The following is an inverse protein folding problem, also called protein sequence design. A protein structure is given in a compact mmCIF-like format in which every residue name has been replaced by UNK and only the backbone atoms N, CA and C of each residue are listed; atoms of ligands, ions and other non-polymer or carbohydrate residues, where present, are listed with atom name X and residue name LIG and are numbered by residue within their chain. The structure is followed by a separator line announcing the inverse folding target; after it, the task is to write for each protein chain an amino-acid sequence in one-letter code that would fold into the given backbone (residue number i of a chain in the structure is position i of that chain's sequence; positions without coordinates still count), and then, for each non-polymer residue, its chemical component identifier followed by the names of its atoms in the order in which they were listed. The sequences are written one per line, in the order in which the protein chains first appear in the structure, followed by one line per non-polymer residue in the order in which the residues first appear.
data_IF_341413666227
#
_entry.id   IF_341413666227
#
_cell.length_a   1.000
_cell.length_b   1.000
_cell.length_c   1.000
_cell.angle_alpha   90.00
_cell.angle_beta   90.00
_cell.angle_gamma   90.00
#
_symmetry.space_group_name_H-M   'P 1'
#
loop_
_entity.id
_entity.type
_entity.pdbx_description
1 polymer ?
#
# COMPACT_ATOMS: atom_id res chain seq x y z
N UNK A 1 -14.48 8.95 22.51
CA UNK A 1 -13.70 7.56 22.19
C UNK A 1 -14.13 6.52 21.22
N UNK A 2 -15.68 6.90 21.05
CA UNK A 2 -16.19 5.62 19.90
C UNK A 2 -16.16 5.98 18.25
N UNK A 3 -15.67 7.11 18.11
CA UNK A 3 -15.17 7.75 16.83
C UNK A 3 -13.96 7.38 16.53
N UNK A 4 -12.65 7.28 17.42
CA UNK A 4 -11.14 6.93 17.65
C UNK A 4 -11.32 5.96 17.52
N UNK A 5 -11.95 4.95 17.83
CA UNK A 5 -11.99 3.36 17.47
C UNK A 5 -12.64 3.02 16.54
N UNK A 6 -13.38 3.32 15.90
CA UNK A 6 -14.12 3.18 14.49
C UNK A 6 -12.64 3.14 12.97
N UNK A 7 -12.78 4.74 13.55
CA UNK A 7 -11.89 5.30 12.14
C UNK A 7 -10.40 4.65 12.48
N UNK A 8 -9.78 4.07 13.55
CA UNK A 8 -8.69 3.51 13.93
C UNK A 8 -9.06 1.94 12.83
N UNK A 9 -10.20 1.19 13.45
CA UNK A 9 -10.37 0.21 13.03
C UNK A 9 -10.37 -0.04 11.74
N UNK A 10 -10.71 0.70 11.19
CA UNK A 10 -11.20 1.27 9.74
C UNK A 10 -10.19 1.71 8.92
N UNK A 11 -8.91 2.28 9.52
CA UNK A 11 -7.41 2.92 8.80
C UNK A 11 -6.95 1.39 9.15
N UNK A 12 -6.95 0.63 9.88
CA UNK A 12 -6.20 -0.84 10.02
C UNK A 12 -6.37 -1.74 9.09
N UNK A 13 -7.89 -1.97 9.35
CA UNK A 13 -8.44 -2.35 7.79
C UNK A 13 -7.81 -2.20 6.55
N UNK A 14 -7.82 -0.82 6.16
CA UNK A 14 -7.90 -0.46 4.95
C UNK A 14 -6.09 -0.47 4.59
N UNK A 15 -5.31 -0.20 5.14
CA UNK A 15 -3.91 -0.35 5.47
C UNK A 15 -3.19 -2.29 5.44
N UNK A 16 -3.84 -2.59 6.16
CA UNK A 16 -3.49 -3.79 5.71
C UNK A 16 -3.86 -4.25 4.29
N UNK A 17 -5.08 -3.97 3.71
CA UNK A 17 -5.44 -4.56 2.46
C UNK A 17 -4.66 -3.97 1.13
N UNK A 18 -4.49 -2.45 1.86
CA UNK A 18 -3.47 -1.91 0.72
C UNK A 18 -2.02 -2.60 0.66
N UNK A 19 -1.28 -2.79 1.51
CA UNK A 19 -0.19 -3.87 1.58
C UNK A 19 -0.38 -4.84 1.03
N UNK A 20 -1.39 -5.56 1.38
CA UNK A 20 -1.55 -6.90 0.77
C UNK A 20 -1.51 -6.83 -0.65
N UNK A 21 -2.37 -5.91 -1.44
CA UNK A 21 -2.80 -5.68 -2.34
C UNK A 21 -1.90 -5.13 -3.73
N UNK A 22 -0.66 -4.17 -2.49
CA UNK A 22 0.75 -3.73 -3.40
C UNK A 22 1.39 -5.18 -3.34
N UNK A 23 1.73 -5.57 -2.01
CA UNK A 23 2.32 -6.73 -2.42
C UNK A 23 2.28 -8.05 -3.49
N UNK A 24 1.09 -8.25 -3.90
CA UNK A 24 0.28 -8.91 -4.73
C UNK A 24 0.49 -8.45 -6.46
N UNK A 25 -0.15 -7.00 -6.48
CA UNK A 25 0.11 -6.50 -7.21
C UNK A 25 2.07 -6.70 -8.37
N UNK A 26 2.90 -6.31 -7.04
CA UNK A 26 4.10 -6.39 -7.28
C UNK A 26 4.66 -7.38 -7.93
N UNK A 27 4.17 -8.51 -7.45
CA UNK A 27 4.26 -10.44 -7.55
C UNK A 27 4.04 -10.59 -8.98
N UNK A 28 2.68 -10.14 -9.08
CA UNK A 28 1.76 -10.79 -10.58
C UNK A 28 2.82 -9.85 -11.84
N UNK A 29 2.52 -8.14 -11.36
CA UNK A 29 2.84 -7.63 -12.50
C UNK A 29 4.23 -6.95 -12.06
N UNK A 30 5.34 -7.53 -12.28
CA UNK A 30 6.75 -6.97 -12.33
C UNK A 30 6.30 -5.73 -13.23
N UNK A 31 6.27 -5.66 -14.33
CA UNK A 31 6.00 -4.62 -15.20
C UNK A 31 5.53 -3.04 -15.06
N UNK A 32 4.90 -3.18 -13.81
CA UNK A 32 4.11 -2.04 -13.26
C UNK A 32 4.58 -1.28 -12.43
N UNK A 33 4.89 -0.13 -13.31
CA UNK A 33 5.64 1.07 -12.83
C UNK A 33 5.45 1.71 -10.99
N UNK A 34 6.23 1.44 -10.18
CA UNK A 34 6.03 1.65 -8.89
C UNK A 34 5.12 2.64 -8.22
N UNK A 35 5.51 4.06 -9.35
CA UNK A 35 4.58 5.21 -9.13
C UNK A 35 2.85 4.52 -9.31
N UNK A 36 2.85 3.76 -10.14
CA UNK A 36 1.30 3.51 -10.66
C UNK A 36 0.65 2.68 -9.49
N UNK A 37 1.40 1.90 -8.78
CA UNK A 37 0.52 1.00 -7.60
C UNK A 37 0.44 2.12 -6.80
N UNK A 38 1.46 2.65 -6.19
CA UNK A 38 0.95 3.91 -4.85
C UNK A 38 0.27 4.85 -5.30
N UNK A 39 0.14 5.50 -6.90
CA UNK A 39 -1.00 5.91 -6.98
C UNK A 39 -2.53 5.50 -6.93
N UNK A 40 -2.47 4.55 -8.17
CA UNK A 40 -3.70 3.58 -7.34
C UNK A 40 -3.92 3.05 -5.94
N UNK A 41 -3.20 2.67 -5.25
CA UNK A 41 -3.49 2.88 -3.55
C UNK A 41 -4.02 4.27 -3.20
N UNK A 42 -3.48 5.53 -3.18
CA UNK A 42 -4.32 6.42 -2.87
C UNK A 42 -5.14 6.82 -3.56
N UNK A 43 -5.89 6.86 -4.85
CA UNK A 43 -7.41 6.72 -5.01
C UNK A 43 -7.88 5.64 -4.64
N UNK A 44 -7.64 4.39 -4.34
CA UNK A 44 -8.23 3.58 -3.28
C UNK A 44 -8.78 4.21 -2.11
N UNK A 45 -8.18 4.31 -1.05
CA UNK A 45 -7.81 5.06 0.10
C UNK A 45 -9.17 5.92 0.10
N UNK A 46 -8.52 7.22 -1.05
CA UNK A 46 -9.11 8.28 -0.84
C UNK A 46 -10.92 7.89 -0.89
N UNK A 47 -11.49 6.67 -2.21
CA UNK A 47 -12.69 6.86 -2.62
C UNK A 47 -13.34 5.92 -1.24
N UNK A 48 -12.69 5.07 -0.65
CA UNK A 48 -13.29 4.24 0.63
C UNK A 48 -12.80 5.12 1.45
N UNK A 49 -12.39 6.14 2.10
CA UNK A 49 -12.71 7.39 3.04
C UNK A 49 -13.72 7.91 3.03
N UNK A 50 -14.13 8.51 1.38
CA UNK A 50 -15.21 9.56 0.89
C UNK A 50 -16.53 8.30 1.64
N UNK A 51 -16.36 7.27 1.23
CA UNK A 51 -17.35 6.37 1.31
C UNK A 51 -18.63 5.88 2.41
N UNK A 52 -17.37 6.13 3.32
CA UNK A 52 -17.44 6.15 5.21
C UNK A 52 -17.97 7.33 5.47
N UNK A 53 -17.90 8.27 4.73
CA UNK A 53 -18.27 9.66 5.34
C UNK A 53 -17.11 9.69 5.99
N UNK A 54 -15.60 9.84 6.06
CA UNK A 54 -14.48 10.69 6.51
C UNK A 54 -13.99 11.62 5.16
N UNK A 55 -14.83 12.35 4.53
CA UNK A 55 -14.29 13.04 3.69
C UNK A 55 -13.38 14.46 4.17
N UNK A 56 -13.63 14.82 5.76
CA UNK A 56 -12.49 16.03 6.04
C UNK A 56 -11.28 15.22 5.95
N UNK A 57 -11.04 14.05 5.95
CA UNK A 57 -9.58 13.09 6.26
C UNK A 57 -9.03 12.69 4.93
N UNK A 58 -9.65 13.12 3.87
CA UNK A 58 -9.42 12.68 2.57
C UNK A 58 -7.83 12.94 1.76
N UNK A 59 -7.06 13.74 2.25
CA UNK A 59 -5.89 14.13 2.03
C UNK A 59 -5.28 13.22 2.84
N UNK A 60 -5.39 12.66 4.26
CA UNK A 60 -4.57 12.15 5.10
C UNK A 60 -4.45 10.18 4.84
N UNK A 61 -5.86 10.00 4.43
CA UNK A 61 -6.49 8.72 3.80
C UNK A 61 -4.99 8.19 2.60
N UNK A 62 -5.11 9.38 1.44
CA UNK A 62 -4.47 9.22 0.47
C UNK A 62 -2.82 8.99 0.78
N UNK A 63 -2.20 9.73 1.91
CA UNK A 63 -1.04 9.52 2.22
C UNK A 63 -0.66 8.85 2.62
N UNK A 64 -1.53 8.15 4.04
CA UNK A 64 -1.72 6.92 4.46
C UNK A 64 -1.54 5.91 3.41
N UNK A 65 -2.42 5.41 2.38
CA UNK A 65 -2.22 4.42 1.58
C UNK A 65 -0.59 4.51 0.69
N UNK A 66 -1.22 5.70 0.38
CA UNK A 66 0.29 6.00 -0.42
C UNK A 66 1.70 5.64 0.24
N UNK A 67 1.95 5.81 1.27
CA UNK A 67 3.14 4.99 2.38
C UNK A 67 3.33 3.86 2.40
N UNK A 68 2.43 3.49 2.94
CA UNK A 68 2.25 1.93 3.10
C UNK A 68 2.25 0.57 1.51
N UNK A 69 1.85 1.80 0.79
CA UNK A 69 1.49 0.76 -0.67
C UNK A 69 3.50 0.89 -1.13
N UNK A 70 4.16 2.14 -0.99
CA UNK A 70 5.89 2.29 -1.31
C UNK A 70 6.10 1.58 -0.21
N UNK A 71 6.01 1.43 0.91
CA UNK A 71 6.81 0.28 1.99
C UNK A 71 6.33 -0.99 1.15
N UNK A 72 5.30 -1.20 1.07
CA UNK A 72 4.92 -2.92 0.71
C UNK A 72 5.84 -3.00 -0.97
N UNK A 73 5.26 -2.21 -1.85
CA UNK A 73 6.41 -2.46 -3.00
C UNK A 73 7.81 -2.68 -2.92
N UNK A 74 8.71 -1.73 -1.57
CA UNK A 74 9.60 -1.32 -1.70
C UNK A 74 10.50 -2.85 -1.29
N UNK A 75 9.32 -3.32 -0.07
CA UNK A 75 10.22 -4.60 0.39
C UNK A 75 9.99 -5.74 -0.22
N UNK A 76 9.06 -5.63 -1.45
CA UNK A 76 9.23 -6.46 -2.85
C UNK A 76 9.97 -6.25 -3.62
N UNK A 77 10.78 -5.70 -4.06
CA UNK A 77 11.93 -4.85 -4.82
C UNK A 77 13.00 -5.13 -4.05
N UNK A 78 12.97 -4.38 -3.00
CA UNK A 78 14.36 -5.23 -1.77
C UNK A 78 14.58 -6.46 -1.48
N UNK A 79 13.59 -7.48 -1.53
CA UNK A 79 13.59 -9.46 -1.54
C UNK A 79 13.91 -9.83 -3.04
N UNK A 80 13.90 -9.09 -4.15
CA UNK A 80 13.95 -9.78 -5.67
C UNK A 80 15.07 -8.87 -5.39
N UNK A 81 15.69 -7.71 -5.23
CA UNK A 81 17.56 -7.57 -5.51
C UNK A 81 18.18 -8.38 -4.66
N UNK A 82 18.20 -8.53 -3.52
CA UNK A 82 18.73 -9.80 -2.45
C UNK A 82 18.47 -10.91 -2.57
N UNK A 83 17.52 -11.50 -3.82
CA UNK A 83 17.58 -12.82 -4.25
C UNK A 83 18.34 -12.79 -5.58
N UNK A 84 18.41 -12.07 -6.24
CA UNK A 84 19.72 -11.96 -7.37
C UNK A 84 21.09 -11.79 -6.97
N UNK A 85 21.08 -11.11 -5.85
CA UNK A 85 22.59 -10.92 -5.48
C UNK A 85 23.57 -12.11 -5.09
N UNK A 86 22.21 -12.68 -4.05
CA UNK A 86 22.45 -14.23 -3.62
C UNK A 86 22.97 -15.36 -4.55
N UNK A 87 22.02 -15.30 -5.77
CA UNK A 87 22.17 -16.09 -6.98
C UNK A 87 24.12 -15.87 -7.36
N UNK A 88 24.18 -14.43 -7.79
CA UNK A 88 25.50 -14.15 -8.52
C UNK A 88 26.77 -14.31 -7.45
N UNK A 89 26.66 -14.51 -6.38
CA UNK A 89 27.63 -15.08 -5.04
C UNK A 89 28.09 -17.17 -5.44
N UNK A 90 26.55 -17.18 -5.62
CA UNK A 90 27.27 -18.69 -5.61
C UNK A 90 27.39 -19.40 -6.83
N UNK A 91 27.14 -18.68 -7.89
CA UNK A 91 27.39 -18.80 -9.25
C UNK A 91 28.70 -18.79 -9.85
#
# INVERSE_FOLDING_TARGET
MEFLLIFGIHFFIMGSAVMLLSVIVSFVAKKIPFFVTVLGCMLLGVLYANAIGFSQMLWFAALFNGVFSAIAVGLVKFGEYAGKRAEKIDG
#
